data_IF_909267531449
#
_entry.id   IF_909267531449
#
_cell.length_a   1.000
_cell.length_b   1.000
_cell.length_c   1.000
_cell.angle_alpha   90.00
_cell.angle_beta   90.00
_cell.angle_gamma   90.00
#
_symmetry.space_group_name_H-M   'P 1'
#
loop_
_entity.id
_entity.type
_entity.pdbx_description
1 polymer ?
#
# COMPACT_ATOMS: atom_id res chain seq x y z
N UNK A 1 11.83 -10.55 2.93
CA UNK A 1 11.94 -9.61 2.01
C UNK A 1 10.46 -9.49 1.49
N UNK A 2 9.75 -8.15 1.49
CA UNK A 2 8.29 -8.19 0.49
C UNK A 2 8.47 -8.72 -0.63
N UNK A 3 7.50 -9.84 -1.09
CA UNK A 3 7.64 -9.45 -2.94
C UNK A 3 6.28 -9.13 -3.00
N UNK A 4 6.04 -9.41 -4.50
CA UNK A 4 4.56 -8.50 -5.05
C UNK A 4 4.32 -9.34 -6.39
N UNK A 5 3.86 -10.04 -7.04
CA UNK A 5 3.44 -10.60 -8.33
C UNK A 5 1.94 -10.01 -8.85
N UNK A 6 1.72 -8.82 -9.99
CA UNK A 6 1.01 -8.27 -10.78
C UNK A 6 0.95 -8.61 -12.07
N UNK A 7 -0.12 -8.75 -12.07
CA UNK A 7 -0.58 -9.35 -13.72
C UNK A 7 -1.73 -8.42 -14.05
N UNK A 8 -1.40 -6.98 -14.92
CA UNK A 8 -2.19 -5.76 -15.75
C UNK A 8 -2.74 -6.46 -16.78
N UNK A 9 -4.30 -5.83 -16.83
CA UNK A 9 -4.37 -6.81 -18.13
C UNK A 9 -5.78 -6.12 -18.48
N UNK A 10 -5.61 -4.27 -18.73
CA UNK A 10 -6.58 -3.17 -18.81
C UNK A 10 -8.08 -4.21 -20.32
N UNK A 11 -9.33 -4.24 -19.97
CA UNK A 11 -10.21 -4.31 -20.50
C UNK A 11 -10.57 -5.99 -20.90
N UNK A 12 -9.83 -6.68 -19.50
CA UNK A 12 -10.26 -8.04 -19.58
C UNK A 12 -10.93 -8.28 -18.30
N UNK A 13 -12.12 -9.61 -18.29
CA UNK A 13 -13.14 -9.66 -17.48
C UNK A 13 -11.86 -9.55 -15.97
N UNK A 14 -11.08 -9.60 -15.86
CA UNK A 14 -9.91 -10.04 -14.21
C UNK A 14 -8.89 -9.19 -15.10
N UNK A 15 -9.17 -7.68 -14.86
CA UNK A 15 -7.98 -6.72 -15.56
C UNK A 15 -6.51 -6.62 -14.50
N UNK A 16 -6.64 -7.27 -13.04
CA UNK A 16 -6.16 -6.83 -11.92
C UNK A 16 -5.77 -8.39 -11.31
N UNK A 17 -4.62 -8.92 -11.13
CA UNK A 17 -4.27 -10.32 -10.43
C UNK A 17 -3.41 -9.82 -9.67
N UNK A 18 -3.58 -10.00 -8.46
CA UNK A 18 -2.48 -9.39 -7.15
C UNK A 18 -2.15 -10.63 -6.81
N UNK A 19 -0.62 -11.19 -6.52
CA UNK A 19 -0.50 -11.88 -5.04
C UNK A 19 0.64 -11.44 -4.62
N UNK A 20 0.55 -10.93 -2.75
CA UNK A 20 1.72 -10.10 -2.45
C UNK A 20 2.04 -11.29 -1.17
N UNK A 21 2.96 -11.42 -0.93
CA UNK A 21 4.04 -11.65 0.64
C UNK A 21 4.64 -10.67 0.94
N UNK A 22 3.99 -10.83 2.65
CA UNK A 22 4.17 -9.50 3.62
C UNK A 22 5.28 -9.92 4.21
N UNK A 23 6.45 -10.20 4.61
CA UNK A 23 7.80 -10.23 5.19
C UNK A 23 7.84 -9.53 6.46
N UNK A 24 7.45 -9.81 7.49
CA UNK A 24 7.51 -9.10 8.31
C UNK A 24 7.84 -9.76 9.98
N UNK A 25 8.22 -8.75 10.90
CA UNK A 25 8.31 -9.38 12.32
C UNK A 25 7.24 -10.51 12.58
N UNK A 26 7.47 -11.77 13.32
CA UNK A 26 6.74 -12.74 13.82
C UNK A 26 5.92 -12.40 14.70
N UNK A 27 6.38 -11.42 15.67
CA UNK A 27 5.75 -11.14 16.75
C UNK A 27 4.51 -9.38 16.51
N UNK A 28 5.26 -9.12 15.40
CA UNK A 28 3.82 -7.80 15.24
C UNK A 28 2.71 -8.35 14.82
N UNK A 29 1.62 -8.07 16.16
CA UNK A 29 0.48 -7.92 15.93
C UNK A 29 -0.46 -7.05 14.84
N UNK A 30 -1.12 -8.02 13.59
CA UNK A 30 -2.33 -7.65 13.38
C UNK A 30 -3.50 -8.51 12.74
N UNK A 31 -4.12 -8.09 12.20
CA UNK A 31 -5.81 -8.58 11.84
C UNK A 31 -5.96 -8.93 10.21
N UNK A 32 -6.73 -9.61 10.03
CA UNK A 32 -6.72 -10.42 8.85
C UNK A 32 -7.84 -9.08 8.16
N UNK A 33 -8.08 -9.19 6.93
CA UNK A 33 -8.39 -8.12 5.73
C UNK A 33 -9.45 -7.94 6.39
N UNK A 34 -10.27 -6.91 6.64
CA UNK A 34 -11.65 -6.22 6.85
C UNK A 34 -12.17 -4.58 7.02
N UNK A 35 -12.64 -4.33 7.21
CA UNK A 35 -13.16 -2.85 7.47
C UNK A 35 -12.93 -2.37 8.54
N UNK A 36 -11.66 -1.82 8.60
CA UNK A 36 -11.26 -1.50 10.37
C UNK A 36 -11.69 -0.33 10.52
N UNK A 37 -11.50 0.72 9.66
CA UNK A 37 -11.51 2.17 9.77
C UNK A 37 -12.97 2.88 9.89
N UNK A 38 -13.62 3.81 10.96
CA UNK A 38 -14.67 4.16 10.62
C UNK A 38 -15.29 5.25 9.74
N UNK A 39 -13.62 5.99 9.03
CA UNK A 39 -13.98 7.20 8.61
C UNK A 39 -13.63 6.99 7.18
N UNK A 40 -13.07 5.30 6.88
CA UNK A 40 -12.69 4.48 5.84
C UNK A 40 -13.23 3.64 5.65
N UNK A 41 -15.33 3.64 5.89
CA UNK A 41 -15.59 2.98 5.47
C UNK A 41 -15.86 1.65 4.44
N UNK A 42 -14.98 2.41 2.92
CA UNK A 42 -15.19 1.44 2.09
C UNK A 42 -14.00 0.55 1.64
N UNK A 43 -13.40 1.09 2.75
CA UNK A 43 -11.62 -0.15 2.48
C UNK A 43 -11.66 -0.97 3.35
N UNK A 44 -11.48 -2.23 2.73
CA UNK A 44 -11.17 -3.45 2.91
C UNK A 44 -9.55 -3.79 2.96
N UNK A 45 -8.75 -4.11 3.59
CA UNK A 45 -7.52 -3.91 4.27
C UNK A 45 -6.91 -5.28 5.57
N UNK A 46 -5.67 -5.66 5.66
CA UNK A 46 -5.67 -5.72 6.76
C UNK A 46 -4.98 -4.32 7.82
N UNK A 47 -5.31 -4.56 8.78
CA UNK A 47 -4.76 -4.03 9.91
C UNK A 47 -3.94 -4.16 10.23
N UNK A 48 -2.89 -3.39 10.67
CA UNK A 48 -1.25 -3.11 11.21
C UNK A 48 -1.62 -2.65 12.79
N UNK A 49 -1.77 -3.90 13.97
CA UNK A 49 -2.33 -3.20 15.09
C UNK A 49 -1.13 -1.83 15.75
N UNK A 50 0.16 -2.36 15.46
CA UNK A 50 1.17 -1.20 16.02
C UNK A 50 1.25 -0.09 15.52
N UNK A 51 1.00 -0.06 13.85
CA UNK A 51 1.58 1.59 13.15
C UNK A 51 -0.25 1.90 13.07
N UNK A 52 -1.03 1.15 13.10
CA UNK A 52 -2.84 1.61 12.90
C UNK A 52 -2.93 1.50 10.86
N UNK A 53 -2.07 1.51 10.11
CA UNK A 53 -1.69 1.21 9.04
C UNK A 53 -1.80 -0.14 8.07
N UNK A 54 -1.60 -0.08 6.64
CA UNK A 54 -1.64 -1.75 6.11
C UNK A 54 -1.08 -1.76 5.22
N UNK A 55 -0.95 -3.23 4.46
CA UNK A 55 0.19 -3.46 3.73
C UNK A 55 -0.38 -3.88 2.28
N UNK A 56 -1.96 -4.52 2.21
CA UNK A 56 -2.60 -4.45 1.02
C UNK A 56 -3.91 -4.12 1.45
N UNK A 57 -4.72 -3.52 0.49
CA UNK A 57 -6.39 -3.18 0.33
C UNK A 57 -6.44 -2.48 -0.75
N UNK A 58 -7.90 -2.93 -1.19
CA UNK A 58 -8.73 -2.76 -2.09
C UNK A 58 -9.92 -1.46 -1.37
N UNK A 59 -10.13 -0.56 -1.97
CA UNK A 59 -11.53 0.51 -1.81
C UNK A 59 -13.03 -0.11 -2.89
N UNK A 60 -13.78 0.66 -2.42
CA UNK A 60 -15.11 -0.10 -3.18
C UNK A 60 -14.90 0.60 -4.63
N UNK A 61 -14.29 1.29 -5.07
CA UNK A 61 -13.85 1.51 -6.57
C UNK A 61 -13.12 0.81 -7.17
N UNK A 62 -12.63 0.04 -6.50
CA UNK A 62 -11.56 -0.79 -7.28
C UNK A 62 -9.87 -0.81 -7.20
N UNK A 63 -9.57 0.36 -6.47
CA UNK A 63 -8.12 0.80 -6.69
C UNK A 63 -7.99 0.16 -5.44
N UNK A 64 -6.58 -1.10 -5.69
CA UNK A 64 -6.25 -1.72 -4.77
C UNK A 64 -4.44 -0.94 -4.52
N UNK A 65 -4.35 -0.90 -3.23
CA UNK A 65 -3.14 -0.75 -2.86
C UNK A 65 -1.88 -2.00 -2.19
N UNK A 66 -0.79 -1.69 -2.37
CA UNK A 66 0.31 -2.46 -1.52
C UNK A 66 1.88 -1.80 -1.47
N UNK A 67 2.03 -1.74 -0.20
CA UNK A 67 3.09 -1.43 0.12
C UNK A 67 4.13 -2.40 0.30
N UNK A 68 5.38 -2.45 -0.41
CA UNK A 68 6.36 -3.67 -0.13
C UNK A 68 7.53 -2.51 1.17
N UNK A 69 8.58 -3.44 1.45
CA UNK A 69 9.91 -2.95 2.34
C UNK A 69 10.54 -3.11 1.65
N UNK A 70 11.89 -2.10 1.44
CA UNK A 70 13.09 -2.45 0.88
C UNK A 70 14.10 -3.15 1.72
N UNK A 71 15.23 -3.16 0.74
CA UNK A 71 16.22 -3.74 2.40
C UNK A 71 16.64 -3.28 3.20
N UNK A 72 16.86 -4.08 4.50
CA UNK A 72 17.57 -3.24 5.31
C UNK A 72 16.41 -1.94 6.10
N UNK A 73 15.32 -2.00 5.64
CA UNK A 73 13.95 -1.29 6.34
C UNK A 73 13.13 -1.53 7.33
N UNK A 74 13.15 -2.56 7.79
CA UNK A 74 12.06 -3.76 8.72
C UNK A 74 11.86 -2.98 9.61
N UNK A 75 10.89 -2.99 10.05
CA UNK A 75 10.48 -2.25 11.89
C UNK A 75 9.95 -0.64 11.49
N UNK A 76 9.36 0.07 12.50
CA UNK A 76 9.42 1.51 12.56
C UNK A 76 11.04 1.92 12.87
N UNK A 77 11.16 3.72 12.44
CA UNK A 77 12.30 4.40 12.83
C UNK A 77 12.37 5.80 13.71
N UNK A 78 12.62 5.85 14.27
CA UNK A 78 12.36 7.27 14.71
C UNK A 78 12.96 8.32 13.82
N UNK A 79 11.95 9.51 13.80
CA UNK A 79 11.59 10.12 12.69
C UNK A 79 10.98 9.95 11.63
N UNK A 80 10.33 8.76 11.42
CA UNK A 80 10.03 7.98 9.86
C UNK A 80 8.10 8.04 10.44
N UNK A 81 7.22 8.53 9.28
CA UNK A 81 5.63 8.51 9.38
C UNK A 81 6.09 6.16 8.89
N UNK A 82 4.60 5.61 9.34
CA UNK A 82 4.17 4.45 8.92
C UNK A 82 4.33 4.60 7.59
N UNK A 83 5.02 3.86 6.84
CA UNK A 83 4.60 3.45 5.10
C UNK A 83 3.24 2.56 4.57
N UNK A 84 2.60 2.17 5.86
CA UNK A 84 1.39 1.51 5.84
C UNK A 84 0.08 2.51 5.75
N UNK A 85 0.60 3.83 5.94
CA UNK A 85 -0.39 4.69 5.67
C UNK A 85 -1.11 5.11 4.23
N UNK A 86 0.42 5.10 3.68
CA UNK A 86 0.25 5.09 2.35
C UNK A 86 -0.67 4.26 1.22
N UNK A 87 -0.91 3.21 1.97
CA UNK A 87 -2.11 2.21 1.97
C UNK A 87 -3.58 3.00 1.52
N UNK A 88 -3.25 3.60 2.98
CA UNK A 88 -4.91 4.21 3.49
C UNK A 88 -4.86 5.27 2.66
N UNK A 89 -3.89 6.29 2.28
CA UNK A 89 -3.93 7.30 1.68
C UNK A 89 -4.25 7.14 0.25
N UNK A 90 -3.41 5.78 -0.87
CA UNK A 90 -4.07 5.52 -1.87
C UNK A 90 -5.46 4.97 -1.91
N UNK A 91 -6.05 4.26 -1.10
CA UNK A 91 -7.26 4.18 -0.96
C UNK A 91 -8.53 5.03 -0.80
N UNK A 92 -7.89 6.09 -0.20
CA UNK A 92 -8.94 7.14 -0.37
C UNK A 92 -9.51 7.95 -1.34
N UNK A 93 -8.85 7.66 -2.65
CA UNK A 93 -8.94 8.09 -4.39
C UNK A 93 -9.83 7.23 -4.92
N UNK A 94 -10.32 8.20 -5.85
CA UNK A 94 -11.54 7.54 -7.19
C UNK A 94 -10.83 6.33 -8.43
N UNK A 95 -9.57 6.62 -8.26
CA UNK A 95 -9.12 5.91 -9.06
C UNK A 95 -6.98 5.88 -8.93
N UNK A 96 -6.52 4.64 -9.62
CA UNK A 96 -5.04 4.52 -9.62
C UNK A 96 -4.46 5.21 -9.93
N UNK A 97 -5.12 6.28 -10.88
CA UNK A 97 -3.99 7.56 -11.68
C UNK A 97 -4.12 8.57 -10.32
N UNK A 98 -5.31 9.29 -10.06
CA UNK A 98 -5.72 9.85 -8.85
C UNK A 98 -4.85 9.82 -7.80
N UNK A 99 -4.68 8.61 -7.00
CA UNK A 99 -3.97 7.92 -6.17
C UNK A 99 -2.41 8.12 -6.33
N UNK A 100 -1.96 7.60 -7.63
CA UNK A 100 -0.52 8.21 -8.21
C UNK A 100 0.00 9.31 -7.94
N UNK A 101 -0.89 10.50 -9.21
CA UNK A 101 -0.39 11.89 -8.68
C UNK A 101 -0.41 12.25 -7.11
N UNK A 102 -1.12 12.33 -6.34
CA UNK A 102 -1.38 12.42 -5.12
C UNK A 102 -0.26 11.88 -3.99
N UNK A 103 0.18 10.45 -4.65
CA UNK A 103 1.53 10.14 -3.86
C UNK A 103 2.74 10.41 -4.45
N UNK A 104 2.92 11.01 -5.25
CA UNK A 104 4.03 11.40 -6.05
C UNK A 104 4.31 12.94 -5.35
N UNK A 105 3.31 13.91 -4.92
CA UNK A 105 3.88 14.81 -4.44
C UNK A 105 4.03 15.13 -2.63
N UNK A 106 4.50 13.66 -2.02
CA UNK A 106 4.45 13.64 -1.05
C UNK A 106 5.88 13.24 -0.47
N UNK A 107 6.36 14.23 0.96
CA UNK A 107 7.62 14.28 1.02
C UNK A 107 8.40 13.01 1.14
N UNK A 108 9.62 12.70 0.35
CA UNK A 108 10.33 11.44 0.84
C UNK A 108 11.13 11.03 1.20
N UNK A 109 11.12 11.90 2.37
CA UNK A 109 12.15 11.76 3.49
C UNK A 109 11.60 11.56 5.16
N UNK A 110 10.00 11.75 4.56
CA UNK A 110 8.90 11.64 6.03
C UNK A 110 9.06 9.85 6.20
N UNK A 111 9.44 9.30 4.91
CA UNK A 111 9.29 7.40 5.06
C UNK A 111 10.40 6.48 4.64
N UNK A 112 10.82 5.68 5.43
CA UNK A 112 11.57 4.90 5.10
C UNK A 112 11.38 4.01 3.77
N UNK A 113 12.51 3.83 3.10
CA UNK A 113 12.29 3.33 1.60
C UNK A 113 11.33 2.72 1.57
N UNK A 114 10.79 2.46 0.11
CA UNK A 114 9.57 1.67 -0.30
C UNK A 114 9.21 1.53 -1.78
N UNK A 115 8.94 0.13 -1.93
CA UNK A 115 7.80 0.37 -3.28
C UNK A 115 6.50 0.66 -2.61
N UNK A 116 5.42 0.96 -3.64
CA UNK A 116 4.12 1.54 -3.63
C UNK A 116 3.98 0.90 -4.77
N UNK A 117 3.10 -0.15 -5.13
CA UNK A 117 1.64 -0.87 -6.13
C UNK A 117 0.42 0.15 -5.49
N UNK A 118 -0.17 0.76 -7.07
CA UNK A 118 -1.52 1.18 -6.88
C UNK A 118 -2.11 1.02 -8.37
N UNK A 119 -2.95 -0.06 -8.35
CA UNK A 119 -3.73 -0.53 -9.76
C UNK A 119 -5.24 -0.58 -9.44
N UNK A 120 -6.06 -0.30 -10.46
CA UNK A 120 -7.32 -0.51 -10.86
C UNK A 120 -7.26 -0.96 -12.04
N UNK A 121 -8.60 -1.48 -12.73
CA UNK A 121 -9.03 -1.29 -13.73
C UNK A 121 -8.25 -0.96 -15.37
N UNK A 122 -7.88 0.24 -15.16
CA UNK A 122 -7.44 1.20 -16.06
C UNK A 122 -6.02 1.11 -15.91
N UNK A 123 -5.52 1.33 -14.99
CA UNK A 123 -3.92 1.76 -14.36
C UNK A 123 -3.30 0.86 -13.43
N UNK A 124 -1.87 1.05 -13.75
CA UNK A 124 -1.02 0.04 -12.45
C UNK A 124 0.09 1.23 -12.69
N UNK A 125 0.42 1.36 -11.40
CA UNK A 125 1.63 2.54 -10.78
C UNK A 125 2.60 1.95 -10.23
N UNK A 126 3.65 1.70 -10.41
CA UNK A 126 4.91 1.76 -8.93
C UNK A 126 5.60 2.93 -9.06
N UNK A 127 5.31 2.97 -7.43
CA UNK A 127 5.90 4.43 -6.94
C UNK A 127 7.11 3.69 -6.05
N UNK A 128 8.26 4.38 -6.22
CA UNK A 128 9.39 3.54 -5.37
C UNK A 128 10.20 5.22 -4.09
N UNK A 129 10.79 5.03 -3.27
CA UNK A 129 10.67 5.93 -2.65
C UNK A 129 12.12 5.09 -2.18
N UNK A 130 13.78 5.78 -2.07
CA UNK A 130 14.85 5.59 -2.16
C UNK A 130 15.68 6.46 -0.57
N UNK A 131 14.75 7.11 -0.18
CA UNK A 131 15.00 7.85 1.45
C UNK A 131 16.03 8.73 1.40
N UNK A 132 16.35 9.53 2.12
CA UNK A 132 17.39 10.60 2.18
C UNK A 132 18.47 9.61 0.99
N UNK A 133 18.71 10.85 0.26
CA UNK A 133 19.93 10.39 -0.52
C UNK A 133 21.32 10.56 0.83
#
# INVERSE_FOLDING_TARGET
MCSIVLLYRPGHDWPVLIGANRDEMRDRPWRAPGRHWADRPEVVAGIDLLAGGSWLGINAQGVVAAALNRMNTLGPAPGFRSRGELVLEALDHPDAAAAAVALADLEPAAYRPFNLVVADDRDAWWLRNLGPE
#
